data_IF_180444637998
#
_entry.id   IF_180444637998
#
_cell.length_a   1.000
_cell.length_b   1.000
_cell.length_c   1.000
_cell.angle_alpha   90.00
_cell.angle_beta   90.00
_cell.angle_gamma   90.00
#
_symmetry.space_group_name_H-M   'P 1'
#
loop_
_entity.id
_entity.type
_entity.pdbx_description
1 polymer ?
#
# COMPACT_ATOMS: atom_id res chain seq x y z
N UNK A 1 24.25 56.65 -23.85
CA UNK A 1 22.79 56.10 -23.69
C UNK A 1 22.66 54.71 -24.42
N UNK A 2 23.33 54.49 -25.66
CA UNK A 2 22.96 53.11 -26.28
C UNK A 2 23.57 51.76 -25.63
N UNK A 3 24.36 51.98 -25.00
CA UNK A 3 25.32 51.27 -24.32
C UNK A 3 24.64 50.75 -22.79
N UNK A 4 24.33 51.38 -22.25
CA UNK A 4 22.90 51.25 -21.02
C UNK A 4 22.01 50.55 -21.54
N UNK A 5 21.04 51.36 -22.46
CA UNK A 5 20.07 50.62 -22.99
C UNK A 5 20.38 48.97 -23.18
N UNK A 6 21.44 48.44 -23.91
CA UNK A 6 21.62 47.49 -24.35
C UNK A 6 22.04 46.37 -23.29
N UNK A 7 22.58 46.98 -22.13
CA UNK A 7 23.26 46.63 -20.52
C UNK A 7 21.62 46.08 -19.85
N UNK A 8 21.23 47.12 -19.87
CA UNK A 8 19.62 46.86 -19.09
C UNK A 8 18.42 46.00 -20.05
N UNK A 9 18.82 46.04 -21.37
CA UNK A 9 18.01 44.70 -22.04
C UNK A 9 18.48 43.62 -21.72
N UNK A 10 19.93 43.36 -21.48
CA UNK A 10 20.24 42.14 -21.18
C UNK A 10 20.21 41.65 -20.05
N UNK A 11 20.16 42.52 -19.00
CA UNK A 11 19.88 42.56 -17.31
C UNK A 11 18.12 42.02 -17.38
N UNK A 12 17.45 42.20 -18.47
CA UNK A 12 16.12 41.92 -17.99
C UNK A 12 15.85 40.81 -18.62
N UNK A 13 16.41 40.26 -20.00
CA UNK A 13 16.65 39.00 -20.44
C UNK A 13 16.90 38.39 -19.37
N UNK A 14 17.91 38.06 -18.46
CA UNK A 14 18.29 37.29 -17.65
C UNK A 14 17.56 36.76 -16.31
N UNK A 15 16.68 38.16 -15.93
CA UNK A 15 15.60 37.85 -14.91
C UNK A 15 15.04 36.84 -15.31
N UNK A 16 14.24 37.31 -16.51
CA UNK A 16 13.16 36.56 -17.03
C UNK A 16 13.89 34.97 -17.23
N UNK A 17 15.08 34.48 -17.75
CA UNK A 17 15.39 33.30 -18.34
C UNK A 17 15.46 32.63 -16.33
N UNK A 18 16.03 33.68 -15.70
CA UNK A 18 16.51 32.53 -14.56
C UNK A 18 15.33 32.51 -13.64
N UNK A 19 14.29 33.76 -13.12
CA UNK A 19 13.06 33.50 -12.57
C UNK A 19 12.49 31.75 -12.67
N UNK A 20 12.07 31.43 -13.98
CA UNK A 20 11.68 30.23 -14.00
C UNK A 20 12.46 28.67 -13.76
N UNK A 21 13.74 29.37 -13.20
CA UNK A 21 14.84 28.42 -12.90
C UNK A 21 14.65 28.38 -11.58
N UNK A 22 13.65 29.02 -10.36
CA UNK A 22 13.75 28.33 -8.98
C UNK A 22 12.94 27.04 -9.07
N UNK A 23 13.19 26.25 -8.77
CA UNK A 23 11.97 25.15 -8.80
C UNK A 23 11.67 25.82 -6.90
N UNK A 24 11.03 26.81 -6.93
CA UNK A 24 10.43 27.27 -5.91
C UNK A 24 9.00 26.33 -6.40
N UNK A 25 9.05 24.68 -6.27
CA UNK A 25 7.67 24.24 -6.16
C UNK A 25 6.54 24.73 -5.74
N UNK A 26 5.56 25.09 -6.22
CA UNK A 26 4.24 25.54 -5.60
C UNK A 26 4.26 24.41 -4.26
N UNK A 27 3.48 25.68 -3.42
CA UNK A 27 3.15 24.98 -2.43
C UNK A 27 2.06 23.48 -2.34
N UNK A 28 1.65 24.12 -3.11
CA UNK A 28 0.59 23.09 -3.13
C UNK A 28 1.08 21.25 -3.76
N UNK A 29 2.02 21.67 -5.10
CA UNK A 29 2.84 20.12 -5.40
C UNK A 29 3.81 19.94 -4.22
N UNK A 30 4.46 20.38 -3.65
CA UNK A 30 4.89 20.10 -2.20
C UNK A 30 4.14 19.13 -1.68
N UNK A 31 3.59 19.77 -0.94
CA UNK A 31 2.07 19.28 -0.23
C UNK A 31 1.49 17.77 -0.91
N UNK A 32 1.50 18.11 -2.44
CA UNK A 32 0.84 16.33 -2.80
C UNK A 32 2.39 15.31 -3.02
N UNK A 33 3.19 16.02 -3.42
CA UNK A 33 4.22 14.95 -3.07
C UNK A 33 4.52 14.19 -1.55
N UNK A 34 4.60 15.30 -0.31
CA UNK A 34 4.78 14.77 0.70
C UNK A 34 3.67 13.89 0.90
N UNK A 35 2.38 13.95 0.56
CA UNK A 35 1.01 13.31 0.89
C UNK A 35 1.75 11.92 0.36
N UNK A 36 1.71 11.63 -0.69
CA UNK A 36 2.01 10.35 -1.63
C UNK A 36 3.09 9.74 -0.96
N UNK A 37 4.03 10.20 -0.34
CA UNK A 37 5.09 9.70 0.21
C UNK A 37 5.08 9.30 1.65
N UNK A 38 3.87 9.80 2.37
CA UNK A 38 3.41 9.20 3.74
C UNK A 38 3.16 7.85 3.77
N UNK A 39 3.55 7.16 4.40
CA UNK A 39 3.20 5.84 4.57
C UNK A 39 2.05 6.01 5.35
N UNK A 40 1.10 5.12 5.41
CA UNK A 40 -0.05 5.04 5.92
C UNK A 40 0.45 5.02 7.82
N UNK A 41 -0.31 5.92 8.42
CA UNK A 41 -0.03 5.31 10.30
C UNK A 41 -0.32 4.10 10.34
N UNK A 42 0.37 3.57 10.94
CA UNK A 42 -0.05 1.97 11.59
C UNK A 42 2.05 1.79 11.58
N UNK A 43 1.74 0.07 12.05
CA UNK A 43 2.69 -0.76 11.73
C UNK A 43 2.97 -1.25 9.85
N UNK A 44 4.14 -1.26 9.68
CA UNK A 44 4.34 -1.37 7.93
C UNK A 44 3.53 -3.00 8.03
N UNK A 45 3.66 -3.74 8.90
CA UNK A 45 3.25 -5.17 8.78
C UNK A 45 1.98 -5.57 9.49
N UNK A 46 0.79 -4.58 9.72
CA UNK A 46 0.04 -4.60 10.41
C UNK A 46 -1.57 -5.36 9.46
N UNK A 47 -1.19 -4.99 8.35
CA UNK A 47 -1.92 -5.50 6.99
C UNK A 47 -1.49 -7.15 6.62
N UNK A 48 -0.45 -7.01 6.78
CA UNK A 48 -0.59 -8.71 7.13
C UNK A 48 -0.64 -9.67 8.19
N UNK A 49 0.21 -9.09 9.18
CA UNK A 49 -0.35 -9.66 10.48
C UNK A 49 -1.95 -10.02 10.71
N UNK A 50 -3.32 -8.78 10.27
CA UNK A 50 -4.49 -8.86 9.93
C UNK A 50 -4.73 -9.87 9.25
N UNK A 51 -4.35 -10.05 8.13
CA UNK A 51 -4.23 -11.33 7.40
C UNK A 51 -4.00 -12.68 7.55
N UNK A 52 -3.04 -13.09 8.21
CA UNK A 52 -2.49 -14.10 8.96
C UNK A 52 -3.45 -14.59 9.63
N UNK A 53 -4.04 -13.54 10.89
CA UNK A 53 -5.03 -14.01 11.90
C UNK A 53 -6.63 -14.35 11.24
N UNK A 54 -6.77 -13.64 10.08
CA UNK A 54 -7.84 -14.14 9.47
C UNK A 54 -7.48 -15.46 9.28
N UNK A 55 -6.91 -16.08 8.14
CA UNK A 55 -6.21 -16.99 7.84
C UNK A 55 -6.41 -18.01 9.17
N UNK A 56 -5.76 -17.93 10.14
CA UNK A 56 -5.72 -18.86 11.22
C UNK A 56 -6.87 -19.09 11.58
N UNK A 57 -7.87 -18.23 11.58
CA UNK A 57 -9.61 -18.44 12.34
C UNK A 57 -9.93 -19.71 11.20
N UNK A 58 -9.96 -18.96 9.83
CA UNK A 58 -10.57 -20.29 8.38
C UNK A 58 -9.89 -21.44 8.84
N UNK A 59 -8.60 -21.58 9.30
CA UNK A 59 -7.97 -23.01 9.25
C UNK A 59 -8.82 -24.15 10.68
N UNK A 60 -8.84 -22.75 12.01
CA UNK A 60 -9.58 -23.26 12.84
C UNK A 60 -11.26 -23.98 12.81
N UNK A 61 -11.98 -23.24 12.08
CA UNK A 61 -12.89 -23.40 11.39
C UNK A 61 -13.09 -24.49 10.45
N UNK A 62 -11.89 -24.89 9.67
CA UNK A 62 -11.94 -25.93 8.36
C UNK A 62 -11.80 -27.19 9.67
N UNK A 63 -11.08 -27.39 10.31
CA UNK A 63 -10.75 -28.26 11.27
C UNK A 63 -11.93 -29.06 12.35
N UNK A 64 -12.31 -27.69 12.60
CA UNK A 64 -13.87 -27.98 13.81
C UNK A 64 -15.09 -28.67 12.75
N UNK A 65 -14.95 -28.01 11.71
CA UNK A 65 -16.57 -28.15 10.67
C UNK A 65 -15.82 -29.91 10.02
N UNK A 66 -14.39 -30.23 9.76
CA UNK A 66 -13.97 -31.64 9.41
C UNK A 66 -14.21 -32.56 10.37
N UNK A 67 -13.82 -32.02 11.57
CA UNK A 67 -14.14 -32.79 12.74
C UNK A 67 -15.64 -32.83 13.09
N UNK A 68 -16.51 -32.29 13.15
CA UNK A 68 -18.13 -32.65 13.24
C UNK A 68 -18.56 -33.82 11.81
N UNK A 69 -17.86 -33.63 10.94
CA UNK A 69 -18.19 -34.44 9.85
C UNK A 69 -17.41 -35.88 9.84
N UNK A 70 -16.44 -36.09 10.99
CA UNK A 70 -15.77 -37.15 11.18
C UNK A 70 -16.83 -37.88 11.92
N UNK A 71 -17.13 -37.36 13.13
CA UNK A 71 -17.28 -37.33 14.38
C UNK A 71 -19.01 -37.72 14.13
N UNK A 72 -19.55 -37.61 13.03
CA UNK A 72 -21.42 -37.49 12.79
C UNK A 72 -21.38 -39.21 13.02
N UNK A 73 -22.05 -39.62 14.12
CA UNK A 73 -22.94 -40.81 13.92
C UNK A 73 -23.90 -41.41 12.66
N UNK A 74 -24.19 -40.23 12.06
CA UNK A 74 -25.09 -40.65 10.81
C UNK A 74 -24.56 -40.02 9.58
N UNK A 75 -23.12 -40.16 9.35
CA UNK A 75 -22.34 -40.10 8.22
C UNK A 75 -21.72 -41.35 7.63
N UNK A 76 -21.94 -41.23 6.39
CA UNK A 76 -21.73 -42.86 5.58
C UNK A 76 -20.14 -43.22 5.78
N UNK A 77 -20.22 -44.31 5.86
CA UNK A 77 -18.88 -45.32 6.69
C UNK A 77 -17.52 -44.53 5.68
N UNK A 78 -17.67 -43.98 4.52
CA UNK A 78 -16.54 -43.09 3.73
C UNK A 78 -15.66 -41.89 5.04
N UNK A 79 -16.60 -41.65 5.85
CA UNK A 79 -16.49 -40.02 6.37
C UNK A 79 -16.57 -40.49 7.83
N UNK A 80 -15.74 -42.39 8.07
CA UNK A 80 -15.20 -42.21 9.07
C UNK A 80 -13.99 -42.33 9.41
N UNK A 81 -12.99 -41.59 10.40
CA UNK A 81 -11.79 -41.61 10.39
C UNK A 81 -10.94 -42.92 10.65
N UNK A 82 -11.19 -43.91 10.80
CA UNK A 82 -10.60 -44.98 10.97
C UNK A 82 -11.09 -45.96 9.94
N UNK A 83 -12.12 -45.28 8.74
CA UNK A 83 -11.77 -46.66 7.95
C UNK A 83 -11.55 -45.55 6.70
N UNK A 84 -11.46 -44.08 6.64
CA UNK A 84 -11.15 -43.15 5.60
C UNK A 84 -9.78 -42.91 5.35
N UNK A 85 -9.03 -43.01 4.35
CA UNK A 85 -7.68 -42.41 4.34
C UNK A 85 -7.76 -40.64 4.02
N UNK A 86 -7.71 -40.06 4.40
CA UNK A 86 -7.26 -38.43 4.04
C UNK A 86 -6.51 -38.23 2.56
N UNK A 87 -7.80 -37.70 1.40
CA UNK A 87 -6.64 -37.64 0.14
C UNK A 87 -6.37 -35.93 0.65
#
# INVERSE_FOLDING_TARGET
MKKFVAFSLCLVLLIIYTADANPIIKESYAKQLLRTKRQKPGHPDEPMREHLLHMQVLDQRAQETNLEHWLNPHCYPRCDRNYGHPV
#
